data_IF_290242809236
#
_entry.id   IF_290242809236
#
_cell.length_a   1.000
_cell.length_b   1.000
_cell.length_c   1.000
_cell.angle_alpha   90.00
_cell.angle_beta   90.00
_cell.angle_gamma   90.00
#
_symmetry.space_group_name_H-M   'P 1'
#
loop_
_entity.id
_entity.type
_entity.pdbx_description
1 polymer ?
#
# COMPACT_ATOMS: atom_id res chain seq x y z
N UNK A 1 7.81 12.83 -34.04
CA UNK A 1 6.41 13.57 -33.04
C UNK A 1 5.29 12.74 -33.36
N UNK A 2 4.67 12.00 -32.66
CA UNK A 2 3.22 11.26 -32.68
C UNK A 2 2.92 12.23 -31.64
N UNK A 3 1.16 12.57 -32.18
CA UNK A 3 0.64 13.89 -30.96
C UNK A 3 -0.80 12.99 -30.55
N UNK A 4 -0.30 12.58 -29.45
CA UNK A 4 -1.73 12.45 -28.65
C UNK A 4 -3.02 12.54 -27.94
N UNK A 5 -3.59 12.96 -29.40
CA UNK A 5 -5.11 14.23 -28.75
C UNK A 5 -5.54 13.59 -27.84
N UNK A 6 -5.52 12.36 -27.80
CA UNK A 6 -6.62 11.75 -26.22
C UNK A 6 -5.12 12.22 -24.70
N UNK A 7 -4.35 12.37 -24.98
CA UNK A 7 -3.27 12.24 -23.87
C UNK A 7 -3.43 13.71 -23.60
N UNK A 8 -3.02 14.61 -24.95
CA UNK A 8 -3.23 16.13 -24.48
C UNK A 8 -4.74 16.43 -23.86
N UNK A 9 -5.45 15.94 -24.21
CA UNK A 9 -6.69 16.48 -23.79
C UNK A 9 -6.67 15.40 -22.05
N UNK A 10 -5.99 14.89 -21.83
CA UNK A 10 -5.70 14.86 -20.51
C UNK A 10 -4.86 15.43 -19.77
N UNK A 11 -4.26 16.20 -20.58
CA UNK A 11 -2.92 17.26 -20.20
C UNK A 11 -1.78 16.40 -19.57
N UNK A 12 -1.55 15.59 -20.43
CA UNK A 12 -0.06 14.84 -20.27
C UNK A 12 0.44 14.95 -21.34
N UNK A 13 2.08 14.63 -21.49
CA UNK A 13 2.72 14.68 -22.50
C UNK A 13 2.07 13.56 -23.55
N UNK A 14 1.94 14.76 -24.64
CA UNK A 14 1.04 14.47 -25.76
C UNK A 14 2.29 14.23 -27.15
N UNK A 15 3.49 14.54 -27.05
CA UNK A 15 4.09 14.18 -27.94
C UNK A 15 5.48 13.16 -27.89
N UNK A 16 5.59 12.17 -28.56
CA UNK A 16 6.40 10.89 -28.43
C UNK A 16 6.70 10.66 -29.84
N UNK A 17 7.95 10.28 -29.87
CA UNK A 17 9.16 10.18 -30.99
C UNK A 17 8.41 8.89 -31.62
N UNK A 18 7.49 7.91 -30.72
CA UNK A 18 7.25 6.41 -30.91
C UNK A 18 7.92 5.61 -31.23
N UNK A 19 8.34 5.23 -30.73
CA UNK A 19 10.23 4.54 -30.77
C UNK A 19 9.45 3.28 -31.53
N UNK A 20 9.56 3.01 -32.85
CA UNK A 20 9.31 1.77 -33.43
C UNK A 20 10.19 0.54 -33.65
N UNK A 21 10.72 -0.24 -32.60
CA UNK A 21 11.96 -1.01 -32.85
C UNK A 21 11.61 -2.00 -34.16
N UNK A 22 10.24 -2.22 -34.27
CA UNK A 22 10.10 -2.99 -35.52
C UNK A 22 8.86 -3.06 -36.17
N UNK A 23 7.92 -3.63 -37.25
CA UNK A 23 7.07 -3.93 -37.40
C UNK A 23 7.04 -5.74 -37.79
N UNK A 24 6.26 -6.41 -37.21
CA UNK A 24 6.06 -8.34 -37.55
C UNK A 24 4.79 -7.81 -38.08
N UNK A 25 4.25 -9.10 -39.17
CA UNK A 25 3.17 -9.21 -39.40
C UNK A 25 2.81 -10.30 -39.29
N UNK A 26 1.60 -11.29 -39.21
CA UNK A 26 1.45 -12.93 -39.11
C UNK A 26 -0.20 -12.74 -40.23
N UNK A 27 0.06 -14.16 -41.20
CA UNK A 27 -1.65 -14.15 -41.45
C UNK A 27 -2.59 -15.14 -40.82
N UNK A 28 -3.30 -14.13 -40.17
CA UNK A 28 -4.29 -14.90 -39.51
C UNK A 28 -5.40 -16.24 -40.38
N UNK A 29 -5.17 -17.53 -39.81
CA UNK A 29 -5.18 -18.57 -40.33
C UNK A 29 -6.63 -19.34 -39.62
N UNK A 30 -8.56 -18.98 -39.79
CA UNK A 30 -9.25 -19.78 -38.77
C UNK A 30 -8.91 -21.07 -38.84
N UNK A 31 -8.82 -21.93 -37.77
CA UNK A 31 -8.34 -23.14 -37.15
C UNK A 31 -6.81 -23.15 -36.75
N UNK A 32 -5.46 -21.87 -37.04
CA UNK A 32 -4.50 -21.83 -36.49
C UNK A 32 -4.38 -20.46 -35.54
N UNK A 33 -4.30 -21.29 -33.92
CA UNK A 33 -3.97 -19.83 -32.90
C UNK A 33 -2.65 -19.34 -33.50
N UNK A 34 -2.49 -17.91 -33.74
CA UNK A 34 -1.02 -17.40 -33.59
C UNK A 34 -1.10 -16.51 -32.51
N UNK A 35 0.25 -17.19 -32.00
CA UNK A 35 0.77 -15.93 -30.87
C UNK A 35 2.09 -15.04 -30.62
N UNK A 36 1.75 -13.79 -30.25
CA UNK A 36 3.17 -12.90 -30.31
C UNK A 36 3.73 -12.87 -28.89
N UNK A 37 4.84 -13.71 -28.69
CA UNK A 37 5.53 -13.47 -27.61
C UNK A 37 6.78 -12.46 -27.64
N UNK A 38 6.46 -11.00 -27.68
CA UNK A 38 7.84 -9.84 -27.51
C UNK A 38 8.70 -10.13 -26.08
N UNK A 39 9.86 -10.38 -26.37
CA UNK A 39 10.60 -10.50 -25.01
C UNK A 39 11.69 -9.57 -25.68
N UNK A 40 12.28 -8.86 -24.41
CA UNK A 40 13.00 -7.84 -24.46
C UNK A 40 14.46 -8.74 -23.63
N UNK A 41 15.83 -8.87 -23.85
CA UNK A 41 16.53 -9.30 -23.29
C UNK A 41 18.01 -8.78 -23.70
N UNK A 42 18.93 -8.36 -22.62
CA UNK A 42 20.16 -8.06 -22.95
C UNK A 42 21.19 -9.30 -23.93
N UNK A 43 21.09 -10.35 -23.66
CA UNK A 43 21.45 -11.64 -24.39
C UNK A 43 20.37 -12.19 -25.42
N UNK A 44 21.21 -12.75 -26.58
CA UNK A 44 21.05 -13.58 -27.54
C UNK A 44 19.31 -14.42 -26.42
N UNK A 45 17.97 -13.98 -27.27
CA UNK A 45 16.85 -14.53 -26.68
C UNK A 45 17.00 -16.64 -27.00
N UNK A 46 16.43 -17.50 -26.21
CA UNK A 46 16.28 -18.67 -26.46
C UNK A 46 15.33 -19.04 -27.77
N UNK A 47 15.62 -19.95 -28.55
CA UNK A 47 14.63 -20.57 -29.05
C UNK A 47 13.36 -20.29 -28.96
N UNK A 48 12.20 -20.23 -29.52
CA UNK A 48 10.55 -19.85 -29.13
C UNK A 48 10.06 -21.57 -28.13
N UNK A 49 10.66 -22.26 -28.65
CA UNK A 49 9.76 -23.45 -27.57
C UNK A 49 10.46 -23.70 -26.62
N UNK A 50 11.59 -23.81 -26.53
CA UNK A 50 12.17 -23.55 -25.46
C UNK A 50 11.61 -22.49 -24.24
N UNK A 51 11.69 -21.08 -25.17
CA UNK A 51 11.48 -20.02 -24.07
C UNK A 51 10.29 -19.94 -23.74
N UNK A 52 9.21 -20.65 -23.77
CA UNK A 52 7.65 -20.90 -24.40
C UNK A 52 7.57 -21.81 -22.82
N UNK A 53 8.41 -23.28 -23.04
CA UNK A 53 8.25 -23.91 -22.01
C UNK A 53 8.89 -23.45 -20.43
N UNK A 54 9.81 -22.79 -20.82
CA UNK A 54 10.48 -22.06 -19.32
C UNK A 54 9.32 -21.23 -18.68
N UNK A 55 8.40 -20.13 -19.52
CA UNK A 55 7.06 -19.71 -19.18
C UNK A 55 6.34 -20.59 -18.69
N UNK A 56 6.18 -21.66 -19.33
CA UNK A 56 4.60 -22.75 -18.86
C UNK A 56 5.38 -23.37 -17.60
N UNK A 57 6.78 -23.51 -17.37
CA UNK A 57 7.49 -24.23 -16.29
C UNK A 57 7.16 -23.24 -14.93
N UNK A 58 8.03 -22.00 -15.01
CA UNK A 58 7.82 -20.63 -14.40
C UNK A 58 6.23 -20.53 -13.98
N UNK A 59 4.90 -20.64 -14.68
CA UNK A 59 3.45 -20.55 -14.07
C UNK A 59 3.12 -21.26 -13.65
N UNK A 60 3.11 -22.42 -13.75
CA UNK A 60 3.37 -23.93 -13.37
C UNK A 60 4.02 -23.90 -11.76
N UNK A 61 5.25 -23.25 -11.69
CA UNK A 61 5.77 -23.30 -10.42
C UNK A 61 5.10 -22.01 -9.46
N UNK A 62 4.61 -20.99 -10.09
CA UNK A 62 3.97 -19.86 -8.96
C UNK A 62 2.08 -20.89 -8.62
N UNK A 63 1.62 -21.61 -9.55
CA UNK A 63 0.27 -21.69 -8.82
C UNK A 63 0.60 -23.07 -7.93
N UNK A 64 1.75 -24.00 -8.20
CA UNK A 64 2.17 -25.12 -7.11
C UNK A 64 2.43 -24.19 -5.71
N UNK A 65 3.53 -22.81 -6.54
CA UNK A 65 3.53 -22.27 -4.70
C UNK A 65 2.17 -21.51 -4.36
N UNK A 66 1.60 -21.09 -4.91
CA UNK A 66 0.41 -20.68 -4.08
C UNK A 66 -0.40 -21.21 -2.97
N UNK A 67 -0.46 -22.48 -3.19
CA UNK A 67 -1.58 -23.39 -2.93
C UNK A 67 -2.85 -23.27 -3.27
N UNK A 68 -2.95 -22.79 -4.76
CA UNK A 68 -4.48 -22.68 -5.43
C UNK A 68 -4.58 -23.42 -5.76
N UNK A 69 -4.16 -24.68 -6.43
CA UNK A 69 -4.57 -25.59 -7.20
C UNK A 69 -6.34 -25.30 -7.17
N UNK A 70 -6.80 -25.87 -6.16
CA UNK A 70 -7.81 -26.39 -5.95
C UNK A 70 -9.61 -25.12 -6.57
N UNK A 71 -8.68 -24.22 -6.36
CA UNK A 71 -9.63 -23.05 -6.46
C UNK A 71 -10.28 -22.31 -7.78
N UNK A 72 -11.20 -21.78 -8.13
CA UNK A 72 -11.50 -21.71 -9.62
C UNK A 72 -9.96 -21.10 -10.45
N UNK A 73 -10.64 -21.30 -11.90
CA UNK A 73 -9.54 -20.71 -12.80
C UNK A 73 -9.28 -19.23 -13.25
N UNK A 74 -10.28 -18.81 -12.91
CA UNK A 74 -10.17 -16.88 -12.44
C UNK A 74 -9.51 -16.67 -10.80
N UNK A 75 -9.81 -17.79 -10.23
CA UNK A 75 -8.40 -17.21 -8.85
C UNK A 75 -6.99 -17.38 -9.28
N UNK A 76 -6.98 -18.63 -10.00
CA UNK A 76 -5.66 -19.23 -10.23
C UNK A 76 -4.94 -18.20 -11.49
N UNK A 77 -6.16 -17.40 -12.30
CA UNK A 77 -5.26 -16.51 -12.94
C UNK A 77 -4.68 -14.88 -12.11
N UNK A 78 -5.75 -14.74 -11.10
CA UNK A 78 -5.47 -13.75 -10.24
C UNK A 78 -3.93 -13.95 -9.44
N UNK A 79 -3.65 -15.77 -9.02
CA UNK A 79 -2.07 -15.67 -8.81
C UNK A 79 -0.99 -15.21 -9.34
N UNK A 80 -1.57 -15.61 -10.79
CA UNK A 80 -0.33 -15.32 -12.13
C UNK A 80 -0.25 -14.01 -12.19
N UNK A 81 -1.50 -13.60 -12.24
CA UNK A 81 -1.55 -11.92 -12.89
C UNK A 81 -0.67 -11.11 -11.10
N UNK A 82 -0.56 -11.65 -9.80
CA UNK A 82 0.44 -10.85 -9.11
C UNK A 82 1.56 -11.10 -9.14
N UNK A 83 1.86 -11.93 -9.87
CA UNK A 83 3.53 -11.80 -9.60
C UNK A 83 3.72 -10.48 -11.18
N UNK A 84 2.91 -10.23 -12.03
CA UNK A 84 3.60 -9.00 -13.00
C UNK A 84 3.68 -7.94 -12.41
N UNK A 85 3.23 -7.72 -10.95
CA UNK A 85 3.89 -6.47 -10.33
C UNK A 85 4.87 -6.30 -9.23
N UNK A 86 5.54 -7.40 -9.25
CA UNK A 86 6.14 -7.45 -8.11
C UNK A 86 7.73 -7.77 -9.08
N UNK A 87 8.60 -6.73 -8.75
CA UNK A 87 9.81 -6.37 -9.36
C UNK A 87 11.05 -6.02 -8.75
N UNK A 88 12.33 -6.48 -8.91
CA UNK A 88 13.04 -6.62 -8.18
C UNK A 88 13.91 -4.60 -8.63
N UNK A 89 14.16 -4.36 -7.65
CA UNK A 89 14.95 -2.84 -7.52
C UNK A 89 15.89 -2.82 -6.83
N UNK A 90 17.22 -1.91 -7.02
CA UNK A 90 17.97 -1.49 -6.39
C UNK A 90 17.85 -0.52 -5.30
N UNK A 91 17.97 -0.41 -3.84
CA UNK A 91 17.68 0.40 -2.74
C UNK A 91 19.32 0.86 -2.82
N UNK A 92 19.62 1.54 -2.28
CA UNK A 92 21.52 1.92 -1.80
C UNK A 92 22.46 0.91 -2.57
N UNK A 93 21.93 0.61 -3.68
CA UNK A 93 22.82 -0.69 -3.86
C UNK A 93 22.80 -2.06 -3.83
N UNK A 94 21.69 -2.23 -2.78
CA UNK A 94 21.24 -3.60 -2.42
C UNK A 94 20.03 -4.16 -2.88
N UNK A 95 19.92 -5.12 -3.90
CA UNK A 95 19.16 -5.81 -4.51
C UNK A 95 17.38 -6.24 -3.39
N UNK A 96 16.39 -5.01 -3.91
CA UNK A 96 15.27 -5.92 -2.93
C UNK A 96 13.99 -5.99 -3.86
N UNK A 97 12.97 -6.08 -3.46
CA UNK A 97 11.61 -6.50 -4.27
C UNK A 97 10.74 -5.23 -3.87
N UNK A 98 9.90 -4.94 -4.88
CA UNK A 98 8.96 -3.80 -4.99
C UNK A 98 7.82 -3.96 -5.92
N UNK A 99 6.66 -3.34 -5.79
CA UNK A 99 5.51 -3.46 -6.57
C UNK A 99 5.48 -2.28 -7.20
N UNK A 100 5.19 -2.79 -8.41
CA UNK A 100 4.45 -1.37 -9.62
C UNK A 100 3.16 -1.30 -8.91
N UNK A 101 3.00 -0.42 -9.06
CA UNK A 101 1.18 0.73 -8.38
C UNK A 101 0.29 -0.04 -9.98
N UNK A 102 0.79 0.26 -11.58
CA UNK A 102 0.30 -0.18 -12.35
C UNK A 102 0.34 -0.22 -13.82
N UNK A 103 0.60 -0.80 -14.84
CA UNK A 103 0.81 -0.51 -16.06
C UNK A 103 0.15 0.03 -16.96
N UNK A 104 0.33 0.73 -17.84
CA UNK A 104 2.06 1.00 -18.44
C UNK A 104 2.70 2.67 -17.45
N UNK A 105 1.57 3.11 -16.53
CA UNK A 105 1.99 4.28 -15.99
C UNK A 105 2.51 4.70 -15.18
N UNK A 106 2.58 3.64 -13.77
CA UNK A 106 2.71 3.85 -12.84
C UNK A 106 4.27 3.03 -12.20
N UNK A 107 4.96 3.78 -11.52
CA UNK A 107 6.05 3.44 -10.59
C UNK A 107 5.74 2.60 -9.62
N UNK A 108 6.65 2.38 -8.73
CA UNK A 108 6.39 2.38 -7.17
C UNK A 108 6.03 3.18 -6.37
N UNK A 109 4.58 2.58 -6.10
CA UNK A 109 4.03 3.14 -5.33
C UNK A 109 3.82 2.72 -3.31
N UNK A 110 4.50 3.43 -2.53
CA UNK A 110 4.51 2.90 -1.31
C UNK A 110 3.20 2.52 -0.72
N UNK A 111 2.07 3.44 -0.73
CA UNK A 111 0.44 3.40 -0.42
C UNK A 111 0.20 1.82 -0.96
N UNK A 112 0.41 1.66 -2.26
CA UNK A 112 -0.64 0.66 -2.99
C UNK A 112 0.60 -0.47 -3.01
N UNK A 113 1.78 -0.45 -2.84
CA UNK A 113 2.42 -1.95 -2.50
C UNK A 113 2.10 -2.36 -0.77
N UNK A 114 1.57 -1.66 -0.22
CA UNK A 114 1.29 -2.06 1.57
C UNK A 114 0.23 -2.21 1.23
N UNK A 115 -0.84 -1.92 0.44
CA UNK A 115 -2.31 -1.94 0.53
C UNK A 115 -2.06 -3.61 -0.20
N UNK A 116 -1.52 -3.74 -1.29
CA UNK A 116 -1.57 -5.11 -2.13
C UNK A 116 -0.73 -6.34 -1.69
N UNK A 117 -0.23 -5.58 -1.20
CA UNK A 117 1.39 -6.86 -0.41
C UNK A 117 0.43 -7.97 0.09
N UNK A 118 -0.72 -8.12 1.46
CA UNK A 118 -1.28 -9.39 1.75
C UNK A 118 -2.27 -10.17 0.30
N UNK A 119 -2.04 -9.84 -0.92
CA UNK A 119 -2.96 -10.19 -1.80
C UNK A 119 -1.81 -10.71 -2.56
N UNK A 120 -0.81 -10.06 -2.99
CA UNK A 120 0.11 -9.77 -3.94
C UNK A 120 0.86 -11.48 -3.91
N UNK A 121 1.82 -11.19 -2.67
CA UNK A 121 2.82 -12.11 -2.02
C UNK A 121 2.14 -13.24 -0.65
N UNK A 122 1.35 -12.27 0.15
CA UNK A 122 0.68 -13.39 1.51
C UNK A 122 0.18 -14.20 0.90
N UNK A 123 -1.24 -14.27 0.14
CA UNK A 123 -2.53 -15.11 -0.14
C UNK A 123 -1.29 -15.99 -1.40
N UNK A 124 -0.70 -15.94 -2.11
CA UNK A 124 0.28 -16.72 -2.96
C UNK A 124 1.55 -17.66 -2.25
N UNK A 125 1.24 -17.17 -0.67
CA UNK A 125 2.51 -17.82 -0.08
C UNK A 125 3.95 -17.48 -0.66
N UNK A 126 4.34 -16.16 -1.11
CA UNK A 126 6.03 -15.74 -1.86
C UNK A 126 5.96 -15.22 -0.52
N UNK A 127 6.15 -15.71 0.78
CA UNK A 127 6.40 -14.95 1.94
C UNK A 127 7.87 -14.29 2.09
N UNK A 128 8.68 -15.08 1.24
CA UNK A 128 10.30 -14.60 1.45
C UNK A 128 10.31 -13.00 0.46
N UNK A 129 9.20 -12.83 -0.64
CA UNK A 129 9.03 -11.50 -1.50
C UNK A 129 8.45 -10.59 -0.46
N UNK A 130 7.15 -11.06 0.62
CA UNK A 130 6.80 -9.85 1.17
C UNK A 130 7.99 -9.48 2.19
N UNK A 131 8.93 -10.52 2.94
CA UNK A 131 9.79 -10.25 3.96
C UNK A 131 10.89 -8.72 3.21
N UNK A 132 11.71 -9.46 2.20
CA UNK A 132 12.10 -8.61 0.80
C UNK A 132 11.57 -6.88 0.94
N UNK A 133 10.60 -7.16 0.43
CA UNK A 133 9.52 -5.57 0.22
C UNK A 133 9.76 -4.79 1.50
N UNK A 134 9.40 -5.38 2.71
CA UNK A 134 8.83 -5.05 4.28
C UNK A 134 10.16 -4.54 4.58
N UNK A 135 11.68 -5.24 4.12
CA UNK A 135 12.65 -4.65 4.80
C UNK A 135 12.92 -3.65 3.71
N UNK A 136 12.66 -3.95 2.20
CA UNK A 136 13.14 -2.65 1.32
C UNK A 136 12.28 -1.10 1.94
N UNK A 137 11.29 -1.19 1.99
CA UNK A 137 10.31 -0.01 2.48
C UNK A 137 10.67 0.76 4.05
N UNK A 138 10.90 -0.61 4.91
CA UNK A 138 11.65 -0.05 6.32
C UNK A 138 13.03 0.83 6.37
N UNK A 139 14.06 0.54 5.32
CA UNK A 139 14.87 1.39 4.99
C UNK A 139 14.53 2.72 3.97
N UNK A 140 13.84 2.68 3.67
CA UNK A 140 13.14 4.19 3.22
C UNK A 140 12.82 5.30 4.14
N UNK A 141 11.98 4.84 5.28
CA UNK A 141 11.77 5.63 6.06
C UNK A 141 12.46 6.66 6.47
N UNK A 142 12.42 7.74 6.88
CA UNK A 142 12.48 8.85 6.94
C UNK A 142 11.67 9.92 7.79
N UNK A 143 11.84 10.62 8.96
CA UNK A 143 10.95 11.37 9.69
C UNK A 143 9.88 10.12 9.98
N UNK A 144 9.78 9.33 10.24
CA UNK A 144 8.75 8.28 10.68
C UNK A 144 8.16 8.38 9.74
N UNK A 145 8.14 8.19 8.54
CA UNK A 145 6.93 8.28 7.17
C UNK A 145 8.19 7.58 5.97
N UNK A 146 7.22 6.54 4.90
CA UNK A 146 7.56 6.13 4.17
C UNK A 146 7.03 6.57 2.87
N UNK A 147 8.08 6.89 1.93
CA UNK A 147 7.94 7.59 0.68
C UNK A 147 6.63 7.15 0.19
N UNK A 148 5.65 7.87 -1.04
CA UNK A 148 4.14 7.68 -1.38
C UNK A 148 5.30 6.95 -2.74
N UNK A 149 5.94 7.54 -3.36
CA UNK A 149 6.27 7.38 -4.60
C UNK A 149 8.03 7.25 -4.74
N UNK A 150 8.37 6.51 -5.38
CA UNK A 150 9.78 6.57 -6.01
C UNK A 150 9.83 6.37 -7.36
N UNK A 151 11.02 7.48 -7.90
CA UNK A 151 11.00 7.70 -9.11
C UNK A 151 11.90 6.57 -9.54
N UNK A 152 11.21 6.44 -11.09
CA UNK A 152 12.55 5.80 -11.89
C UNK A 152 13.75 6.74 -11.74
N UNK A 153 14.88 6.20 -11.56
CA UNK A 153 16.28 7.50 -12.00
C UNK A 153 16.78 7.25 -10.61
N UNK A 154 17.65 8.80 -11.10
CA UNK A 154 17.82 9.45 -9.63
C UNK A 154 17.21 10.36 -8.77
N UNK A 155 15.98 10.30 -8.76
CA UNK A 155 14.98 11.38 -8.02
C UNK A 155 15.09 10.77 -7.11
N UNK A 156 14.81 11.78 -5.60
CA UNK A 156 14.52 11.75 -4.01
C UNK A 156 13.24 10.86 -3.91
N UNK A 157 13.22 9.88 -2.94
CA UNK A 157 11.68 9.41 -3.06
C UNK A 157 11.04 10.73 -2.50
N UNK A 158 9.54 10.75 -2.45
CA UNK A 158 8.62 11.58 -2.25
C UNK A 158 7.70 11.23 -0.94
N UNK A 159 7.91 11.97 0.23
CA UNK A 159 7.32 11.56 1.43
C UNK A 159 5.55 12.39 1.44
N UNK A 160 5.08 12.41 0.91
CA UNK A 160 3.64 13.28 0.27
C UNK A 160 2.34 12.13 0.79
N UNK A 161 2.62 11.34 1.74
CA UNK A 161 1.01 10.07 2.20
C UNK A 161 1.32 10.46 3.75
N UNK A 162 0.28 10.34 3.78
CA UNK A 162 -0.14 10.05 5.73
C UNK A 162 -0.49 8.39 5.96
N UNK A 163 -0.68 7.98 4.74
CA UNK A 163 -0.92 6.33 5.03
C UNK A 163 -0.41 5.59 4.97
N UNK A 164 0.86 5.53 3.97
CA UNK A 164 1.38 4.59 3.74
C UNK A 164 2.32 3.63 4.92
N UNK A 165 2.91 4.51 5.45
CA UNK A 165 3.30 4.05 6.32
C UNK A 165 2.40 3.34 7.74
N UNK A 166 1.20 3.68 7.78
CA UNK A 166 0.18 2.95 8.64
C UNK A 166 -0.26 1.53 8.55
N UNK A 167 -0.34 1.38 7.08
CA UNK A 167 -0.75 0.63 6.12
C UNK A 167 0.69 -0.65 6.29
N UNK A 168 2.21 0.20 5.99
CA UNK A 168 3.15 -0.56 6.68
C UNK A 168 3.02 -1.84 8.06
N UNK A 169 2.39 -1.41 9.12
CA UNK A 169 2.32 -2.13 9.88
C UNK A 169 0.77 -3.37 10.24
N UNK A 170 0.02 -2.83 9.51
CA UNK A 170 -1.00 -3.94 9.09
C UNK A 170 -0.16 -4.95 7.93
N UNK A 171 0.25 -4.69 6.97
CA UNK A 171 1.22 -5.42 5.97
C UNK A 171 2.27 -6.51 7.03
N UNK A 172 2.88 -6.19 7.86
CA UNK A 172 3.75 -6.78 8.69
C UNK A 172 2.78 -7.81 9.73
N UNK A 173 1.79 -7.21 9.85
CA UNK A 173 1.24 -7.57 11.15
C UNK A 173 0.12 -9.25 9.63
N UNK A 174 -0.12 -9.20 9.05
CA UNK A 174 -0.53 -10.20 8.15
C UNK A 174 0.24 -11.17 7.91
N UNK A 175 2.08 -10.72 7.44
CA UNK A 175 2.86 -11.73 7.28
C UNK A 175 2.67 -12.54 8.54
N UNK A 176 3.27 -11.57 9.89
CA UNK A 176 3.48 -12.39 11.02
C UNK A 176 2.02 -13.36 11.55
N UNK A 177 1.19 -13.47 11.10
CA UNK A 177 -0.33 -14.17 11.40
C UNK A 177 0.16 -15.17 9.96
N UNK A 178 0.37 -15.16 9.07
CA UNK A 178 1.78 -15.90 8.22
C UNK A 178 2.28 -16.85 8.51
N UNK A 179 3.02 -16.50 9.01
CA UNK A 179 4.36 -17.03 10.15
C UNK A 179 4.43 -16.32 11.17
N UNK A 180 3.88 -17.55 12.19
CA UNK A 180 3.66 -16.92 13.46
C UNK A 180 5.02 -17.62 14.50
N UNK A 181 5.91 -18.39 13.93
CA UNK A 181 7.02 -18.86 14.35
C UNK A 181 7.82 -18.12 14.07
N UNK A 182 8.13 -17.26 12.91
CA UNK A 182 9.47 -16.66 12.66
C UNK A 182 9.29 -14.95 13.41
N UNK A 183 9.69 -14.38 14.09
CA UNK A 183 9.62 -12.84 14.73
C UNK A 183 10.91 -12.23 14.05
N UNK A 184 11.90 -13.18 13.37
CA UNK A 184 13.35 -12.94 12.68
C UNK A 184 13.07 -11.01 12.37
N UNK A 185 12.02 -11.15 11.14
CA UNK A 185 11.76 -9.73 10.35
C UNK A 185 10.80 -8.71 11.79
N UNK A 186 10.47 -9.52 12.76
CA UNK A 186 9.81 -8.16 13.82
C UNK A 186 10.78 -7.83 14.44
N UNK A 187 11.30 -8.59 14.89
CA UNK A 187 12.87 -8.28 15.93
C UNK A 187 13.72 -7.00 15.16
N UNK A 188 13.99 -7.48 13.99
CA UNK A 188 15.16 -6.64 12.95
C UNK A 188 13.83 -5.23 12.58
N UNK A 189 12.54 -5.28 12.15
CA UNK A 189 12.27 -4.01 11.86
C UNK A 189 12.00 -3.43 13.57
N UNK A 190 11.44 -3.79 14.52
CA UNK A 190 11.67 -3.29 16.02
C UNK A 190 11.75 -2.19 16.18
N UNK A 191 13.03 -1.24 16.05
CA UNK A 191 13.32 -0.20 16.62
C UNK A 191 13.08 0.79 15.43
N UNK A 192 13.01 0.20 14.20
CA UNK A 192 12.20 1.50 13.04
C UNK A 192 10.81 1.49 13.62
N UNK A 193 9.99 0.33 13.52
CA UNK A 193 8.75 0.74 13.99
C UNK A 193 8.51 1.88 15.37
N UNK A 194 8.89 1.64 16.16
CA UNK A 194 9.06 2.66 17.25
C UNK A 194 9.63 3.78 16.78
N UNK A 195 10.18 4.14 16.27
CA UNK A 195 10.48 5.06 15.35
C UNK A 195 9.66 6.08 14.99
N UNK A 196 8.96 5.53 13.94
CA UNK A 196 7.77 5.74 13.46
C UNK A 196 6.46 6.11 14.48
N UNK A 197 6.22 5.41 15.13
CA UNK A 197 5.48 5.81 16.59
C UNK A 197 5.56 7.28 17.20
N UNK A 198 7.09 7.35 17.60
CA UNK A 198 7.39 8.41 18.29
C UNK A 198 7.33 9.54 17.23
N UNK A 199 7.57 9.42 16.02
CA UNK A 199 7.45 10.67 15.08
C UNK A 199 6.05 11.10 14.78
N UNK A 200 5.32 10.02 14.62
CA UNK A 200 3.68 10.40 14.78
C UNK A 200 3.16 10.72 16.08
N UNK A 201 3.70 10.71 17.19
CA UNK A 201 3.08 11.50 18.72
C UNK A 201 3.93 12.99 18.68
N UNK A 202 5.35 13.28 18.07
CA UNK A 202 5.75 14.29 17.85
C UNK A 202 4.96 15.30 17.15
N UNK A 203 4.82 14.62 16.24
CA UNK A 203 4.80 15.25 15.05
C UNK A 203 6.19 15.43 13.85
N UNK A 204 5.46 14.85 12.30
CA UNK A 204 5.98 14.86 11.13
C UNK A 204 6.03 15.74 10.11
N UNK A 205 6.46 15.52 8.68
CA UNK A 205 6.27 16.38 7.89
C UNK A 205 4.33 16.66 7.68
N UNK A 206 4.13 18.06 6.61
CA UNK A 206 2.85 18.47 6.02
C UNK A 206 1.88 18.15 7.76
N UNK A 207 2.26 19.22 9.41
CA UNK A 207 1.39 18.95 10.31
C UNK A 207 0.76 17.21 10.53
N UNK A 208 1.37 16.51 9.94
CA UNK A 208 0.89 14.79 10.31
C UNK A 208 1.18 15.10 11.84
N UNK A 209 0.41 14.58 13.27
CA UNK A 209 0.84 14.26 14.59
C UNK A 209 -0.42 14.29 14.96
N UNK A 210 0.11 13.63 16.36
CA UNK A 210 -1.03 13.08 17.14
C UNK A 210 -1.53 14.47 17.76
N UNK A 211 -2.83 14.68 17.93
CA UNK A 211 -3.63 15.77 18.78
C UNK A 211 -3.18 15.04 20.68
N UNK A 212 -2.66 15.68 21.33
CA UNK A 212 -2.99 15.71 22.86
C UNK A 212 -3.96 15.63 23.34
N UNK A 213 -5.11 16.71 23.27
CA UNK A 213 -6.12 16.68 23.46
C UNK A 213 -6.82 15.07 23.00
N UNK A 214 -7.08 14.62 22.39
CA UNK A 214 -7.70 12.98 21.78
C UNK A 214 -7.07 12.19 21.42
N UNK A 215 -5.51 12.30 21.32
CA UNK A 215 -4.88 11.15 20.66
C UNK A 215 -4.71 10.67 19.36
N UNK A 216 -5.54 11.44 18.54
CA UNK A 216 -6.09 11.31 17.17
C UNK A 216 -5.08 11.84 16.56
N UNK A 217 -4.64 11.13 15.30
CA UNK A 217 -3.68 12.05 14.26
C UNK A 217 -4.76 13.00 13.30
N UNK A 218 -4.31 14.33 13.81
CA UNK A 218 -4.44 15.29 12.81
C UNK A 218 -3.19 15.22 11.32
N UNK A 219 -3.59 16.23 10.11
CA UNK A 219 -2.83 15.89 8.89
C UNK A 219 -3.42 16.97 8.46
N UNK A 220 -2.17 17.65 7.64
CA UNK A 220 -2.34 18.74 6.60
C UNK A 220 -2.10 20.13 6.33
N UNK A 221 -1.43 20.88 6.05
CA UNK A 221 -0.73 22.22 6.01
C UNK A 221 -0.97 22.77 4.28
N UNK A 222 -2.97 23.29 4.03
CA UNK A 222 -3.26 23.79 3.24
C UNK A 222 -3.31 22.73 1.94
N UNK A 223 -2.19 23.12 1.54
CA UNK A 223 -2.05 23.34 0.12
C UNK A 223 -1.76 21.09 -0.35
N UNK A 224 -1.58 20.44 0.42
CA UNK A 224 -1.34 19.15 0.42
C UNK A 224 -2.18 17.82 0.28
N UNK A 225 -2.06 17.13 -0.54
CA UNK A 225 -2.66 16.01 -0.17
C UNK A 225 -2.03 15.00 -0.21
N UNK A 226 -2.76 14.08 1.29
CA UNK A 226 -1.98 13.39 1.71
C UNK A 226 -2.67 11.71 1.88
N UNK A 227 -4.00 12.26 1.92
CA UNK A 227 -4.87 10.68 1.80
C UNK A 227 -4.71 10.65 0.20
N UNK A 228 -5.18 9.02 0.23
CA UNK A 228 -5.42 8.21 -1.01
C UNK A 228 -6.26 8.94 -1.89
N UNK A 229 -7.27 9.98 -1.42
CA UNK A 229 -7.87 10.65 -2.43
C UNK A 229 -6.99 11.76 -2.86
N UNK A 230 -6.02 11.62 -3.57
CA UNK A 230 -5.06 12.75 -3.68
C UNK A 230 -5.01 13.30 -5.03
N UNK A 231 -6.01 13.43 -5.67
CA UNK A 231 -6.14 13.90 -7.07
C UNK A 231 -5.83 15.52 -6.71
N UNK A 232 -4.99 16.14 -7.78
CA UNK A 232 -4.75 17.31 -7.63
C UNK A 232 -3.96 18.35 -8.80
N UNK A 233 -4.78 19.35 -9.16
CA UNK A 233 -4.63 20.06 -10.79
C UNK A 233 -4.11 21.13 -10.14
N UNK A 234 -2.66 21.57 -10.73
CA UNK A 234 -2.14 22.39 -10.28
C UNK A 234 -1.58 22.87 -8.63
N UNK A 235 -2.44 23.85 -7.95
CA UNK A 235 -2.59 23.97 -6.98
C UNK A 235 -3.95 23.60 -6.05
N UNK A 236 -4.82 23.38 -6.80
CA UNK A 236 -6.49 22.77 -6.41
C UNK A 236 -6.23 21.27 -6.16
N UNK A 237 -6.33 21.01 -4.84
CA UNK A 237 -6.62 19.42 -4.34
C UNK A 237 -8.24 19.39 -4.60
N UNK A 238 -8.45 18.33 -5.50
CA UNK A 238 -9.97 17.92 -5.78
C UNK A 238 -11.06 17.58 -4.81
N UNK A 239 -9.90 16.29 -3.57
CA UNK A 239 -10.72 15.68 -2.63
C UNK A 239 -9.80 16.40 -1.53
N UNK A 240 -9.90 17.75 -0.97
CA UNK A 240 -9.08 17.86 0.74
C UNK A 240 -9.76 17.35 1.87
N UNK A 241 -8.73 16.92 2.39
CA UNK A 241 -9.14 15.65 3.68
C UNK A 241 -8.14 16.33 4.65
N UNK A 242 -8.03 17.27 4.90
CA UNK A 242 -7.22 18.18 5.69
C UNK A 242 -8.09 18.22 7.31
N UNK A 243 -7.26 17.73 8.41
CA UNK A 243 -7.89 17.41 9.44
C UNK A 243 -7.45 15.74 10.15
N UNK A 244 -8.94 14.99 10.69
CA UNK A 244 -8.51 13.69 10.94
C UNK A 244 -9.89 13.05 10.14
N UNK A 245 -8.51 12.26 8.99
CA UNK A 245 -9.67 11.13 8.23
C UNK A 245 -9.79 10.21 9.39
N UNK A 246 -11.13 9.40 8.82
CA UNK A 246 -11.67 8.30 9.67
C UNK A 246 -10.61 6.96 9.57
N UNK A 247 -9.88 6.70 8.12
CA UNK A 247 -9.17 5.81 7.71
C UNK A 247 -7.79 5.67 8.33
N UNK A 248 -7.48 6.87 8.36
CA UNK A 248 -6.06 7.37 8.80
C UNK A 248 -5.96 7.07 10.27
N UNK A 249 -6.82 7.46 11.02
CA UNK A 249 -7.14 7.28 12.66
C UNK A 249 -7.72 6.08 13.01
N UNK A 250 -8.17 5.27 12.16
CA UNK A 250 -8.48 3.41 12.42
C UNK A 250 -7.09 2.76 11.83
N UNK A 251 -6.02 3.67 10.91
CA UNK A 251 -4.75 2.81 10.54
C UNK A 251 -4.02 3.04 12.02
N UNK A 252 -4.39 4.07 12.81
CA UNK A 252 -3.16 4.65 13.57
C UNK A 252 -3.51 3.55 14.93
N UNK A 253 -5.01 3.58 15.53
CA UNK A 253 -5.25 2.47 16.39
C UNK A 253 -4.51 1.14 16.06
N UNK A 254 -5.11 0.60 14.55
CA UNK A 254 -4.17 -0.47 14.21
C UNK A 254 -2.94 -0.42 14.67
N UNK A 255 -1.74 0.80 14.35
CA UNK A 255 -0.26 0.43 14.43
C UNK A 255 -0.20 0.32 15.72
N UNK A 256 -0.62 1.01 16.77
CA UNK A 256 -0.71 0.63 18.16
C UNK A 256 -1.45 -0.55 18.20
N UNK A 257 -1.86 -1.27 18.35
CA UNK A 257 -2.73 -2.42 18.36
C UNK A 257 -1.53 -3.73 17.85
N UNK A 258 -0.90 -3.53 17.10
CA UNK A 258 0.10 -3.93 16.34
C UNK A 258 1.14 -4.44 16.85
N UNK A 259 1.93 -3.00 17.11
CA UNK A 259 2.83 -2.36 18.00
C UNK A 259 3.03 -3.30 19.25
N UNK A 260 1.81 -2.95 19.55
CA UNK A 260 1.57 -4.03 21.19
C UNK A 260 2.10 -5.35 21.32
N UNK A 261 1.58 -6.01 20.18
CA UNK A 261 1.64 -7.12 20.30
C UNK A 261 2.72 -7.76 19.95
N UNK A 262 3.79 -7.09 18.41
CA UNK A 262 5.05 -7.18 18.70
C UNK A 262 6.08 -6.85 19.58
N UNK A 263 5.93 -5.95 20.56
CA UNK A 263 6.34 -5.68 21.38
C UNK A 263 6.41 -6.94 22.40
N UNK A 264 5.31 -7.19 22.97
CA UNK A 264 4.73 -8.25 23.65
C UNK A 264 5.55 -9.57 23.23
N UNK A 265 5.41 -10.27 21.94
CA UNK A 265 6.14 -11.20 21.33
C UNK A 265 7.54 -11.21 21.46
N UNK A 266 8.02 -10.03 21.36
CA UNK A 266 9.75 -9.48 21.71
C UNK A 266 10.15 -9.92 22.78
N UNK A 267 9.17 -9.60 24.07
CA UNK A 267 10.07 -9.20 25.17
C UNK A 267 9.98 -7.69 25.99
N UNK A 268 9.14 -7.17 25.37
CA UNK A 268 9.12 -5.78 25.90
C UNK A 268 8.08 -5.76 26.59
N UNK A 269 7.56 -6.47 27.57
CA UNK A 269 6.52 -6.38 28.43
C UNK A 269 5.58 -4.64 28.59
N UNK A 270 6.67 -4.02 29.21
CA UNK A 270 6.31 -2.32 29.40
C UNK A 270 6.13 -2.06 28.35
N UNK A 271 6.85 -1.61 26.95
CA UNK A 271 6.58 -0.77 25.84
C UNK A 271 5.21 -1.32 25.56
N UNK A 272 4.71 -2.46 25.51
CA UNK A 272 3.39 -3.32 25.11
C UNK A 272 2.28 -2.45 25.93
N UNK A 273 2.68 -2.22 27.21
CA UNK A 273 1.38 -1.70 27.63
C UNK A 273 1.13 -0.44 27.39
N UNK A 274 2.52 0.23 27.12
CA UNK A 274 2.08 1.60 27.11
C UNK A 274 2.09 1.80 25.50
N UNK A 275 2.01 0.92 24.55
CA UNK A 275 1.38 0.95 23.47
C UNK A 275 -0.19 0.37 23.47
N UNK A 276 -0.26 -0.23 24.14
CA UNK A 276 -2.02 -0.72 24.39
C UNK A 276 -2.73 0.06 25.11
N UNK A 277 -2.33 1.24 26.18
CA UNK A 277 -2.81 2.27 27.03
C UNK A 277 -3.23 3.52 25.91
N UNK A 278 -2.47 3.44 24.77
CA UNK A 278 -2.51 4.39 23.65
C UNK A 278 -3.08 4.05 23.03
N UNK A 279 -3.52 2.93 22.31
CA UNK A 279 -4.51 2.17 21.68
C UNK A 279 -5.98 2.49 22.25
N UNK A 280 -6.13 2.42 23.48
CA UNK A 280 -6.87 2.32 24.13
C UNK A 280 -7.48 3.96 24.43
N UNK A 281 -6.76 4.50 24.27
CA UNK A 281 -6.88 6.31 24.47
C UNK A 281 -7.72 6.33 23.10
N UNK A 282 -6.90 6.15 21.90
CA UNK A 282 -7.23 6.31 20.34
C UNK A 282 -8.36 5.98 20.36
N UNK A 283 -8.79 4.94 20.63
CA UNK A 283 -10.26 3.73 20.10
C UNK A 283 -11.03 4.79 21.25
N UNK A 284 -11.26 4.89 22.35
CA UNK A 284 -12.18 6.13 22.95
C UNK A 284 -12.56 7.17 22.67
N UNK A 285 -11.65 8.20 21.88
CA UNK A 285 -11.48 9.22 21.06
C UNK A 285 -12.39 8.86 19.54
N UNK A 286 -11.83 8.25 19.18
CA UNK A 286 -12.49 7.57 17.68
C UNK A 286 -13.79 7.54 17.79
N UNK A 287 -13.91 6.63 18.63
CA UNK A 287 -15.53 5.97 19.15
C UNK A 287 -16.58 7.58 19.96
N UNK A 288 -15.85 7.85 20.07
CA UNK A 288 -16.55 9.29 20.45
C UNK A 288 -16.82 10.21 19.73
N UNK A 289 -15.79 10.44 18.44
CA UNK A 289 -15.95 11.42 17.41
C UNK A 289 -16.41 11.36 15.99
N UNK A 290 -16.07 10.18 15.62
CA UNK A 290 -16.50 9.83 14.02
C UNK A 290 -17.54 9.45 14.26
N UNK A 291 -18.27 8.93 14.81
CA UNK A 291 -19.56 8.40 14.55
C UNK A 291 -20.82 9.96 14.73
N UNK A 292 -21.62 10.11 13.36
CA UNK A 292 -22.70 10.65 13.16
C UNK A 292 -24.03 9.96 12.86
N UNK A 293 -24.31 10.11 13.92
CA UNK A 293 -25.84 9.39 14.68
C UNK A 293 -26.96 9.84 13.56
N UNK A 294 -26.88 10.94 13.08
CA UNK A 294 -28.00 11.37 12.35
C UNK A 294 -28.00 11.15 10.63
N UNK A 295 -26.64 10.51 10.40
CA UNK A 295 -26.72 10.19 8.93
C UNK A 295 -26.32 8.28 8.74
N UNK A 296 -26.31 7.89 10.39
CA UNK A 296 -25.98 6.37 10.66
C UNK A 296 -24.60 5.75 9.72
N UNK A 297 -23.70 6.89 9.81
CA UNK A 297 -22.34 6.38 9.16
C UNK A 297 -21.44 7.15 10.06
N UNK A 298 -20.32 7.07 9.87
CA UNK A 298 -18.73 7.86 9.91
C UNK A 298 -19.33 9.06 9.61
N UNK A 299 -18.53 10.55 10.16
CA UNK A 299 -17.83 11.50 9.40
C UNK A 299 -16.45 10.93 8.82
N UNK A 300 -16.51 11.62 7.27
CA UNK A 300 -14.79 11.37 6.38
C UNK A 300 -13.86 11.50 7.16
N UNK A 301 -13.79 13.30 7.67
CA UNK A 301 -13.16 13.81 8.29
C UNK A 301 -13.75 14.46 9.38
N UNK A 302 -12.63 15.00 11.03
CA UNK A 302 -13.23 15.61 11.57
C UNK A 302 -12.18 16.61 11.70
N UNK A 303 -12.43 17.57 12.36
CA UNK A 303 -11.62 19.05 12.50
C UNK A 303 -10.99 19.46 11.21
N UNK A 304 -11.67 19.87 10.28
CA UNK A 304 -11.58 20.51 9.34
C UNK A 304 -11.00 21.57 9.15
N UNK A 305 -10.40 22.38 8.58
CA UNK A 305 -9.76 23.98 8.54
C UNK A 305 -10.85 24.91 8.78
N UNK A 306 -12.41 24.56 8.36
CA UNK A 306 -13.60 25.49 8.52
C UNK A 306 -14.11 25.39 9.64
N UNK A 307 -13.98 24.24 10.33
CA UNK A 307 -14.17 24.07 11.89
C UNK A 307 -15.26 23.22 12.12
N UNK A 308 -15.95 22.75 11.16
CA UNK A 308 -16.40 21.59 10.73
C UNK A 308 -16.14 20.09 10.60
N UNK A 309 -16.76 19.40 11.04
CA UNK A 309 -17.19 18.21 10.18
C UNK A 309 -17.54 17.47 9.10
N UNK A 310 -16.92 16.77 8.40
CA UNK A 310 -17.70 16.59 7.03
C UNK A 310 -18.05 15.31 7.23
N UNK A 311 -19.63 15.49 7.00
CA UNK A 311 -20.37 14.23 6.87
C UNK A 311 -20.70 13.74 5.41
N UNK A 312 -19.87 14.08 4.36
CA UNK A 312 -20.10 13.26 3.29
C UNK A 312 -19.99 12.21 3.50
N UNK A 313 -20.67 10.83 3.19
CA UNK A 313 -20.40 9.53 2.74
C UNK A 313 -19.54 9.19 1.62
N UNK A 314 -18.71 8.65 2.25
CA UNK A 314 -17.10 8.32 1.69
C UNK A 314 -17.18 6.96 1.74
N UNK A 315 -16.36 5.81 1.26
CA UNK A 315 -16.19 4.35 1.02
C UNK A 315 -14.70 4.27 2.64
N UNK A 316 -14.40 5.22 2.75
CA UNK A 316 -13.17 5.15 3.95
C UNK A 316 -13.27 4.74 5.21
N UNK A 317 -14.88 4.83 5.69
CA UNK A 317 -15.13 4.02 6.35
C UNK A 317 -15.14 2.27 6.37
N UNK A 318 -15.26 2.09 5.20
CA UNK A 318 -14.84 0.77 5.13
C UNK A 318 -13.41 0.30 4.73
N UNK A 319 -12.55 1.23 4.85
CA UNK A 319 -10.84 0.69 5.33
C UNK A 319 -11.29 0.90 6.58
N UNK A 320 -11.39 1.48 7.64
CA UNK A 320 -11.61 1.22 8.87
C UNK A 320 -11.86 0.13 9.21
N UNK A 321 -13.01 -0.38 9.11
CA UNK A 321 -13.66 -1.42 9.03
C UNK A 321 -13.28 -2.93 8.63
N UNK A 322 -12.80 -2.89 7.81
CA UNK A 322 -11.53 -3.40 6.86
C UNK A 322 -10.10 -4.11 7.74
N UNK A 323 -10.03 -3.15 9.09
CA UNK A 323 -8.79 -3.24 9.57
C UNK A 323 -8.65 -4.55 10.15
N UNK A 324 -7.23 -5.03 10.95
CA UNK A 324 -7.16 -6.19 11.82
C UNK A 324 -7.62 -6.45 13.19
N UNK A 325 -7.68 -5.12 13.71
CA UNK A 325 -8.46 -4.92 14.91
C UNK A 325 -9.50 -3.45 14.67
N UNK A 326 -10.72 -3.88 15.16
CA UNK A 326 -11.38 -3.27 14.53
C UNK A 326 -12.04 -1.92 15.67
N UNK A 327 -11.90 -0.96 15.25
CA UNK A 327 -12.13 0.49 16.03
C UNK A 327 -13.41 0.26 17.07
N UNK A 328 -14.60 -0.69 15.88
CA UNK A 328 -15.94 -0.75 16.98
C UNK A 328 -15.61 -1.74 17.37
N UNK A 329 -16.53 -2.02 18.89
CA UNK A 329 -17.26 -3.35 19.51
C UNK A 329 -17.92 -4.36 18.45
N UNK A 330 -18.06 -5.48 18.14
CA UNK A 330 -18.54 -6.27 17.36
C UNK A 330 -20.15 -6.50 17.64
N UNK A 331 -20.87 -5.98 18.73
CA UNK A 331 -22.00 -5.66 19.24
C UNK A 331 -22.46 -4.01 18.59
N UNK A 332 -21.66 -3.44 18.33
CA UNK A 332 -22.45 -2.48 17.39
C UNK A 332 -22.66 -2.41 16.13
N UNK A 333 -22.05 -3.55 15.45
CA UNK A 333 -22.36 -4.31 13.81
C UNK A 333 -23.65 -4.68 13.48
N UNK A 334 -24.22 -5.27 14.28
CA UNK A 334 -26.07 -5.49 14.71
C UNK A 334 -26.57 -4.84 14.35
N UNK A 335 -26.43 -3.14 14.41
CA UNK A 335 -27.34 -2.37 13.74
C UNK A 335 -27.07 -1.44 12.68
N UNK A 336 -25.98 -2.18 12.20
CA UNK A 336 -25.56 -1.61 10.87
C UNK A 336 -26.66 -1.96 9.88
#
# INVERSE_FOLDING_TARGET
>A
SFHLTTEAARGLDDQEDLFRPGRSSSGFRPARPCCWWPRWKMTTPAPWPEALATEQARQQALRLTSGLEAAPPWVQQLALAADQFIVQRFFDGQPGHSVLAGYPWFTDWGRDTLISLPGLALATRRYEIAVSILRTYAHAVDQGMIPNRFPDGQGAPEYNTVDATLWFFVALHHLLQAQPEDLSLARDLYPVLKDIIAWHQRGTRYGIGMDPADHLLHQGTGDVQLTWMDVKIGKWVVTPRTGKPVEINALWYNALRIMARVAAALGHAHEAEQFNALAVAVQASFLARFWNEAAGCCYDVIDTPEGQDDATLRPNQLLALSLPYPCWKASALSAW
#
